data_IF_009765546198
#
_entry.id   IF_009765546198
#
_cell.length_a   1.000
_cell.length_b   1.000
_cell.length_c   1.000
_cell.angle_alpha   90.00
_cell.angle_beta   90.00
_cell.angle_gamma   90.00
#
_symmetry.space_group_name_H-M   'P 1'
#
loop_
_entity.id
_entity.type
_entity.pdbx_description
1 polymer ?
#
# COMPACT_ATOMS: atom_id res chain seq x y z
N UNK A 1 49.55 49.17 -10.17
CA UNK A 1 48.48 48.47 -10.84
C UNK A 1 47.08 48.06 -9.65
N UNK A 2 46.51 49.37 -9.35
CA UNK A 2 44.96 49.17 -9.69
C UNK A 2 44.09 49.01 -8.17
N UNK A 3 43.58 50.15 -7.88
CA UNK A 3 41.94 50.38 -8.21
C UNK A 3 41.22 49.27 -7.19
N UNK A 4 40.25 49.99 -6.84
CA UNK A 4 39.47 51.30 -6.17
C UNK A 4 39.15 50.56 -4.58
N UNK A 5 39.13 51.70 -4.12
CA UNK A 5 37.78 53.07 -3.46
C UNK A 5 36.77 52.32 -3.13
N UNK A 6 36.41 53.17 -2.01
CA UNK A 6 35.37 52.82 -0.96
C UNK A 6 33.73 52.49 -1.49
N UNK A 7 32.84 52.31 -0.91
CA UNK A 7 31.74 53.08 -1.16
C UNK A 7 30.62 52.20 0.26
N UNK A 8 30.44 53.01 1.13
CA UNK A 8 29.31 52.95 2.31
C UNK A 8 28.35 52.81 1.42
N UNK A 9 27.34 52.04 2.07
CA UNK A 9 25.79 52.42 2.72
C UNK A 9 25.48 51.79 3.78
N UNK A 10 24.51 52.68 4.39
CA UNK A 10 24.29 52.66 5.76
C UNK A 10 22.48 51.42 5.70
N UNK A 11 22.38 50.69 6.62
CA UNK A 11 21.08 50.46 7.01
C UNK A 11 20.18 50.69 6.25
N UNK A 12 19.28 49.67 5.81
CA UNK A 12 17.90 49.60 6.12
C UNK A 12 17.17 48.23 6.12
N UNK A 13 16.27 47.98 6.64
CA UNK A 13 15.67 46.87 6.97
C UNK A 13 14.35 46.35 6.07
N UNK A 14 14.22 45.54 5.34
CA UNK A 14 13.29 45.36 5.15
C UNK A 14 12.70 43.63 5.05
N UNK A 15 11.85 43.43 6.64
CA UNK A 15 11.38 42.59 6.85
C UNK A 15 10.87 41.21 5.74
N UNK A 16 11.49 40.01 5.94
CA UNK A 16 10.89 39.33 5.34
C UNK A 16 10.47 37.90 6.46
N UNK A 17 9.23 38.72 7.00
CA UNK A 17 8.77 37.64 7.66
C UNK A 17 7.76 36.56 6.86
N UNK A 18 8.16 35.36 6.96
CA UNK A 18 8.05 34.19 5.53
C UNK A 18 8.15 33.02 6.44
N UNK A 19 7.50 32.52 7.61
CA UNK A 19 7.22 30.89 8.07
C UNK A 19 7.73 30.13 7.01
N UNK A 20 8.57 29.46 7.52
CA UNK A 20 7.96 27.69 7.06
C UNK A 20 9.39 27.09 6.48
N UNK A 21 9.99 26.15 7.45
CA UNK A 21 10.89 24.68 7.56
C UNK A 21 10.89 24.05 8.67
N UNK A 22 10.09 23.74 9.22
CA UNK A 22 9.90 22.82 10.29
C UNK A 22 10.87 21.14 10.20
N UNK A 23 12.03 21.94 10.72
CA UNK A 23 13.14 20.77 10.74
C UNK A 23 12.89 19.37 10.72
N UNK A 24 13.07 18.68 10.13
CA UNK A 24 12.44 17.38 10.13
C UNK A 24 13.77 16.29 10.61
N UNK A 25 13.33 16.72 11.63
CA UNK A 25 14.36 15.94 13.01
C UNK A 25 13.65 14.54 13.20
N UNK A 26 14.06 13.51 12.47
CA UNK A 26 14.17 12.24 12.60
C UNK A 26 14.67 11.76 13.99
N UNK A 27 14.11 12.09 15.11
CA UNK A 27 14.03 11.49 16.42
C UNK A 27 13.72 9.76 16.46
N UNK A 28 14.49 8.81 16.41
CA UNK A 28 14.35 7.58 16.03
C UNK A 28 14.60 7.13 17.69
N UNK A 29 14.53 7.51 18.96
CA UNK A 29 14.58 7.51 20.41
C UNK A 29 13.34 7.53 21.20
N UNK A 30 13.03 6.32 21.59
CA UNK A 30 12.01 6.22 22.83
C UNK A 30 10.72 5.49 22.78
N UNK A 31 10.06 5.39 21.09
CA UNK A 31 8.62 4.57 20.74
C UNK A 31 8.86 2.99 21.83
N UNK A 32 8.21 3.06 22.39
CA UNK A 32 7.51 1.62 23.16
C UNK A 32 6.42 1.66 21.48
N UNK A 33 6.25 0.57 21.05
CA UNK A 33 5.22 0.21 19.85
C UNK A 33 3.92 0.70 20.45
N UNK A 34 3.71 1.82 20.78
CA UNK A 34 2.14 2.38 21.57
C UNK A 34 1.28 1.02 20.34
N UNK A 35 0.16 0.33 21.18
CA UNK A 35 -0.92 0.36 20.33
C UNK A 35 -1.77 0.84 18.94
N UNK A 36 -1.25 0.39 17.65
CA UNK A 36 -1.85 1.41 16.73
C UNK A 36 -2.62 0.96 16.66
N UNK A 37 -3.87 2.32 16.35
CA UNK A 37 -5.07 2.26 16.33
C UNK A 37 -5.58 1.96 14.75
N UNK A 38 -6.71 1.18 14.06
CA UNK A 38 -6.72 0.92 12.87
C UNK A 38 -7.02 1.93 11.76
N UNK A 39 -7.44 2.92 12.65
CA UNK A 39 -7.66 4.62 12.06
C UNK A 39 -6.07 5.38 11.40
N UNK A 40 -4.87 4.75 12.15
CA UNK A 40 -4.01 5.49 12.06
C UNK A 40 -3.09 4.38 10.87
N UNK A 41 -3.65 3.65 10.19
CA UNK A 41 -3.00 2.86 9.41
C UNK A 41 -3.20 3.61 7.96
N UNK A 42 -2.60 4.44 7.65
CA UNK A 42 -2.46 4.76 6.11
C UNK A 42 -2.61 4.40 5.12
N UNK A 43 -3.37 4.49 4.21
CA UNK A 43 -3.59 3.71 2.85
C UNK A 43 -2.49 2.75 2.52
N UNK A 44 -1.06 3.06 2.87
CA UNK A 44 0.07 1.99 2.34
C UNK A 44 0.13 0.98 3.48
N UNK A 45 -0.30 1.15 4.64
CA UNK A 45 -0.31 -0.12 5.79
C UNK A 45 -1.49 -0.76 5.59
N UNK A 46 -2.62 -0.18 4.90
CA UNK A 46 -3.86 -1.06 4.47
C UNK A 46 -3.76 -2.30 3.61
N UNK A 47 -2.77 -1.63 2.19
CA UNK A 47 -2.43 -2.16 1.36
C UNK A 47 -1.27 -3.39 1.48
N UNK A 48 -0.38 -3.03 2.63
CA UNK A 48 0.62 -4.15 3.58
C UNK A 48 -0.39 -5.20 4.13
N UNK A 49 -1.37 -4.84 4.85
CA UNK A 49 -2.08 -6.07 5.46
C UNK A 49 -3.05 -6.50 4.69
N UNK A 50 -3.60 -6.14 3.93
CA UNK A 50 -4.34 -7.21 2.79
C UNK A 50 -3.19 -8.02 2.10
N UNK A 51 -1.73 -7.50 1.43
CA UNK A 51 -1.23 -8.47 0.79
C UNK A 51 -0.33 -9.03 1.71
N UNK A 52 -0.03 -8.88 2.93
CA UNK A 52 -0.29 -10.01 4.10
C UNK A 52 -0.75 -11.41 4.07
N UNK A 53 -2.21 -10.82 4.06
CA UNK A 53 -3.49 -11.77 4.61
C UNK A 53 -3.31 -12.63 3.19
N UNK A 54 -3.63 -11.93 1.67
CA UNK A 54 -3.43 -12.96 0.61
C UNK A 54 -2.28 -13.47 0.70
N UNK A 55 -1.01 -13.21 1.17
CA UNK A 55 0.40 -14.44 1.22
C UNK A 55 -0.45 -15.59 2.36
N UNK A 56 -0.57 -15.24 3.51
CA UNK A 56 -0.62 -16.46 4.34
C UNK A 56 -2.13 -16.82 3.52
N UNK A 57 -3.08 -16.22 2.89
CA UNK A 57 -4.15 -17.56 2.26
C UNK A 57 -3.47 -18.40 0.94
N UNK A 58 -2.36 -17.44 0.54
CA UNK A 58 -1.85 -18.35 -0.61
C UNK A 58 -0.93 -19.37 -0.82
N UNK A 59 -0.44 -19.30 1.09
CA UNK A 59 0.87 -20.15 0.92
C UNK A 59 -0.09 -21.32 2.46
N UNK A 60 -1.22 -21.31 2.69
CA UNK A 60 -2.57 -22.08 3.05
C UNK A 60 -2.91 -23.45 1.80
N UNK A 61 -3.34 -22.74 0.33
CA UNK A 61 -3.80 -22.98 -0.23
C UNK A 61 -2.35 -23.97 -0.92
N UNK A 62 -1.63 -22.92 -1.02
CA UNK A 62 -0.22 -24.06 -1.83
C UNK A 62 -0.11 -25.29 -0.95
N UNK A 63 0.44 -24.82 0.21
CA UNK A 63 0.31 -26.11 1.38
C UNK A 63 -0.57 -27.56 1.28
N UNK A 64 -2.07 -26.50 1.13
CA UNK A 64 -2.75 -28.32 0.64
C UNK A 64 -2.75 -28.74 -0.75
N UNK A 65 -2.47 -27.83 -2.01
CA UNK A 65 -1.90 -28.45 -3.14
C UNK A 65 -0.75 -29.65 -2.95
N UNK A 66 0.06 -29.26 -2.51
CA UNK A 66 1.32 -29.93 -2.23
C UNK A 66 1.10 -31.05 -1.58
N UNK A 67 0.29 -31.04 -0.27
CA UNK A 67 -0.16 -32.41 0.66
C UNK A 67 -0.63 -33.50 0.03
N UNK A 68 -2.02 -32.84 -0.77
CA UNK A 68 -2.63 -33.90 -2.22
C UNK A 68 -2.36 -34.14 -3.17
N UNK A 69 -1.18 -33.43 -3.78
CA UNK A 69 -0.87 -34.00 -5.01
C UNK A 69 -1.62 -33.37 -5.88
N UNK A 70 -2.12 -34.41 -6.63
CA UNK A 70 -3.31 -34.49 -8.13
C UNK A 70 -4.74 -34.31 -6.74
N UNK A 71 -4.90 -34.78 -6.36
CA UNK A 71 -6.32 -34.43 -5.71
C UNK A 71 -5.99 -32.86 -5.04
N UNK A 72 -5.32 -32.07 -5.30
CA UNK A 72 -5.52 -31.22 -4.93
C UNK A 72 -5.99 -29.80 -6.12
N UNK A 73 -4.89 -30.72 -7.17
CA UNK A 73 -5.44 -29.91 -8.43
C UNK A 73 -6.69 -30.72 -8.99
N UNK A 74 -7.23 -31.78 -8.88
CA UNK A 74 -8.56 -32.21 -8.99
C UNK A 74 -9.45 -31.37 -8.32
N UNK A 75 -9.11 -30.67 -6.68
CA UNK A 75 -10.19 -30.21 -6.32
C UNK A 75 -10.16 -28.71 -6.73
N UNK A 76 -9.56 -28.14 -6.79
CA UNK A 76 -9.35 -26.47 -7.48
C UNK A 76 -9.52 -26.66 -8.77
N UNK A 77 -9.68 -27.60 -9.76
CA UNK A 77 -10.40 -27.26 -11.02
C UNK A 77 -12.06 -27.67 -10.82
N UNK A 78 -12.72 -28.79 -9.87
CA UNK A 78 -13.73 -29.08 -9.72
C UNK A 78 -14.06 -27.19 -9.15
N UNK A 79 -13.90 -26.81 -8.38
CA UNK A 79 -13.89 -25.63 -7.88
C UNK A 79 -14.20 -24.55 -9.05
N UNK A 80 -13.22 -24.13 -9.53
CA UNK A 80 -13.47 -23.46 -10.70
C UNK A 80 -14.69 -24.01 -11.58
N UNK A 81 -14.56 -24.71 -11.90
CA UNK A 81 -15.95 -25.69 -12.66
C UNK A 81 -17.19 -25.33 -11.80
N UNK A 82 -17.54 -25.25 -10.51
CA UNK A 82 -18.61 -24.79 -10.04
C UNK A 82 -18.81 -23.74 -10.01
N UNK A 83 -17.48 -22.25 -9.65
CA UNK A 83 -18.10 -21.51 -9.78
C UNK A 83 -18.22 -20.40 -11.02
N UNK A 84 -17.68 -21.08 -12.26
CA UNK A 84 -18.26 -21.18 -13.59
C UNK A 84 -19.46 -21.71 -14.08
N UNK A 85 -20.03 -22.74 -13.53
CA UNK A 85 -20.94 -23.10 -13.83
C UNK A 85 -22.16 -22.08 -13.83
N UNK A 86 -22.48 -21.00 -12.88
CA UNK A 86 -22.85 -20.48 -11.82
C UNK A 86 -23.66 -19.11 -13.06
N UNK A 87 -22.66 -18.44 -13.75
CA UNK A 87 -22.14 -17.54 -14.91
C UNK A 87 -22.65 -17.92 -15.81
N UNK A 88 -22.20 -19.70 -16.37
CA UNK A 88 -22.77 -19.91 -17.57
C UNK A 88 -24.22 -20.49 -17.41
N UNK A 89 -24.61 -20.93 -16.28
CA UNK A 89 -26.16 -20.98 -16.53
C UNK A 89 -27.14 -19.58 -16.38
N UNK A 90 -26.61 -18.84 -16.05
CA UNK A 90 -27.22 -17.30 -16.16
C UNK A 90 -27.24 -16.90 -17.62
N UNK A 91 -26.21 -17.14 -18.48
CA UNK A 91 -25.65 -16.51 -19.63
C UNK A 91 -26.78 -17.81 -20.59
N UNK A 92 -26.53 -18.92 -19.96
CA UNK A 92 -27.57 -20.11 -21.29
C UNK A 92 -28.99 -19.34 -20.98
N UNK A 93 -29.61 -19.17 -19.83
CA UNK A 93 -30.75 -18.87 -19.57
C UNK A 93 -31.23 -17.48 -20.22
N UNK A 94 -30.31 -16.40 -20.47
CA UNK A 94 -30.86 -15.15 -21.30
C UNK A 94 -30.74 -15.48 -22.68
N UNK A 95 -29.48 -16.69 -23.50
CA UNK A 95 -30.01 -16.44 -24.61
C UNK A 95 -31.50 -17.38 -25.10
N UNK A 96 -31.87 -18.34 -23.99
CA UNK A 96 -32.99 -18.80 -24.19
C UNK A 96 -34.49 -18.11 -24.22
N UNK A 97 -34.26 -17.10 -23.50
CA UNK A 97 -35.25 -16.49 -23.04
C UNK A 97 -35.51 -14.84 -23.66
N UNK A 98 -34.87 -14.92 -24.70
CA UNK A 98 -34.66 -14.08 -25.51
C UNK A 98 -35.60 -14.03 -27.01
#
# INVERSE_FOLDING_TARGET
MGGADADGTDADGTGVDGNGADGNGADGGGREPGPVAPEEIGPAGAMIAVAFTGSVIAFAGFGLLVLLGDVGLVLVAIGLLVVLASPAAYLRYRQLYR
#
